data_IF_373417673750
#
_entry.id   IF_373417673750
#
_cell.length_a   1.000
_cell.length_b   1.000
_cell.length_c   1.000
_cell.angle_alpha   90.00
_cell.angle_beta   90.00
_cell.angle_gamma   90.00
#
_symmetry.space_group_name_H-M   'P 1'
#
loop_
_entity.id
_entity.type
_entity.pdbx_description
1 polymer ?
#
# COMPACT_ATOMS: atom_id res chain seq x y z
N UNK A 1 19.17 -1.44 -13.23
CA UNK A 1 19.10 -1.48 -12.10
C UNK A 1 18.29 -0.48 -11.58
N UNK A 2 17.13 -0.53 -11.17
CA UNK A 2 16.59 0.06 -10.17
C UNK A 2 17.03 0.33 -9.58
N UNK A 3 16.94 1.76 -8.65
CA UNK A 3 17.58 2.13 -7.36
C UNK A 3 16.58 1.87 -6.50
N UNK A 4 16.90 1.85 -4.65
CA UNK A 4 15.98 1.81 -3.99
C UNK A 4 14.98 3.11 -4.28
N UNK A 5 15.38 4.22 -4.41
CA UNK A 5 14.59 5.23 -4.60
C UNK A 5 13.48 4.99 -5.80
N UNK A 6 14.01 4.85 -7.21
CA UNK A 6 12.71 4.29 -8.33
C UNK A 6 11.87 3.13 -7.53
N UNK A 7 12.53 2.33 -7.04
CA UNK A 7 11.61 1.25 -6.51
C UNK A 7 10.09 1.65 -5.67
N UNK A 8 11.10 2.52 -5.00
CA UNK A 8 9.65 3.35 -3.93
C UNK A 8 8.48 4.15 -4.58
N UNK A 9 9.18 5.17 -5.29
CA UNK A 9 8.16 5.61 -6.31
C UNK A 9 7.77 4.95 -7.18
N UNK A 10 7.83 3.59 -8.42
CA UNK A 10 7.24 3.21 -8.53
C UNK A 10 6.40 2.08 -8.21
N UNK A 11 6.66 1.64 -6.68
CA UNK A 11 5.80 0.90 -5.55
C UNK A 11 4.74 2.04 -5.09
N UNK A 12 4.29 3.46 -5.34
CA UNK A 12 3.84 4.25 -4.37
C UNK A 12 2.41 4.47 -6.02
N UNK A 13 3.33 4.90 -7.26
CA UNK A 13 2.51 4.85 -8.55
C UNK A 13 1.71 3.62 -8.83
N UNK A 14 2.11 2.53 -8.48
CA UNK A 14 1.52 1.00 -8.66
C UNK A 14 0.17 0.94 -8.17
N UNK A 15 -0.37 2.26 -7.03
CA UNK A 15 -1.31 2.13 -6.07
C UNK A 15 -2.22 3.17 -6.58
N UNK A 16 -1.55 4.27 -7.50
CA UNK A 16 -2.04 5.41 -8.19
C UNK A 16 -2.86 4.92 -9.47
N UNK A 17 -2.03 4.50 -10.13
CA UNK A 17 -2.25 4.45 -11.39
C UNK A 17 -1.93 3.03 -11.71
N UNK A 18 -2.28 1.78 -12.59
CA UNK A 18 -1.53 0.46 -13.60
C UNK A 18 -0.28 0.98 -13.79
N UNK A 19 1.07 0.12 -13.79
CA UNK A 19 2.28 0.66 -13.97
C UNK A 19 2.09 -0.16 -15.05
N UNK A 20 3.32 0.16 -15.75
CA UNK A 20 3.37 -0.74 -16.87
C UNK A 20 4.23 -2.24 -17.22
N UNK A 21 4.24 -3.16 -17.41
CA UNK A 21 4.42 -4.79 -17.35
C UNK A 21 6.04 -3.89 -17.58
N UNK A 22 7.08 -3.22 -18.25
CA UNK A 22 8.26 -2.97 -18.27
C UNK A 22 8.79 -2.41 -16.85
N UNK A 23 7.98 -1.64 -15.95
CA UNK A 23 8.30 -1.38 -14.90
C UNK A 23 8.05 -2.24 -13.70
N UNK A 24 7.03 -3.07 -13.97
CA UNK A 24 6.66 -4.72 -13.21
C UNK A 24 7.67 -5.34 -13.30
N UNK A 25 8.12 -5.77 -14.35
CA UNK A 25 9.48 -6.36 -14.35
C UNK A 25 10.86 -6.27 -13.99
N UNK A 26 11.26 -4.73 -13.95
CA UNK A 26 12.09 -4.15 -13.41
C UNK A 26 12.14 -3.45 -11.62
N UNK A 27 10.69 -3.87 -11.38
CA UNK A 27 10.62 -3.54 -10.03
C UNK A 27 10.64 -5.02 -9.04
N UNK A 28 10.39 -6.22 -10.26
CA UNK A 28 9.99 -8.12 -9.27
C UNK A 28 11.42 -8.06 -9.26
N UNK A 29 12.74 -7.60 -10.48
CA UNK A 29 14.24 -8.22 -10.55
C UNK A 29 14.52 -7.18 -9.20
N UNK A 30 14.54 -5.97 -8.88
CA UNK A 30 15.24 -5.29 -7.64
C UNK A 30 14.73 -5.83 -6.23
N UNK A 31 13.03 -6.51 -6.13
CA UNK A 31 12.50 -6.71 -4.86
C UNK A 31 13.08 -8.12 -4.61
N UNK A 32 13.55 -8.99 -5.87
CA UNK A 32 14.42 -10.73 -5.27
C UNK A 32 15.70 -9.99 -4.56
N UNK A 33 16.35 -8.95 -4.88
CA UNK A 33 17.46 -9.18 -4.67
C UNK A 33 17.69 -8.13 -3.49
N UNK A 34 17.11 -7.34 -2.93
CA UNK A 34 16.74 -6.21 -1.80
C UNK A 34 15.70 -6.32 -0.97
N UNK A 35 15.63 -7.06 0.20
CA UNK A 35 14.80 -7.38 1.22
C UNK A 35 14.31 -5.88 1.83
N UNK A 36 15.15 -4.85 2.03
CA UNK A 36 14.31 -3.75 2.05
C UNK A 36 13.21 -3.16 1.73
N UNK A 37 13.13 -3.06 0.54
CA UNK A 37 12.38 -3.03 -0.66
C UNK A 37 10.89 -3.61 -0.60
N UNK A 38 11.24 -4.91 -0.22
CA UNK A 38 10.20 -6.19 -0.20
C UNK A 38 9.72 -5.98 0.79
N UNK A 39 10.03 -5.36 2.00
CA UNK A 39 9.20 -5.56 3.19
C UNK A 39 8.55 -4.03 2.98
N UNK A 40 9.23 -2.85 2.37
CA UNK A 40 8.95 -1.46 2.27
C UNK A 40 7.20 -1.87 1.47
N UNK A 41 7.15 -2.19 0.41
CA UNK A 41 6.29 -2.74 -0.73
C UNK A 41 4.96 -3.43 0.28
N UNK A 42 5.29 -4.01 1.45
CA UNK A 42 4.40 -4.79 1.92
C UNK A 42 3.76 -4.36 2.88
N UNK A 43 4.48 -3.20 3.93
CA UNK A 43 4.09 -2.43 4.49
C UNK A 43 2.89 -1.00 4.09
N UNK A 44 3.45 -0.70 2.75
CA UNK A 44 2.41 0.19 2.12
C UNK A 44 1.40 -0.68 1.37
N UNK A 45 0.65 -1.69 1.16
CA UNK A 45 -0.18 -2.58 1.16
C UNK A 45 -0.84 -3.05 2.07
N UNK A 46 -0.31 -3.04 3.28
CA UNK A 46 -0.76 -2.94 5.10
C UNK A 46 -1.82 -1.98 5.04
N UNK A 47 -1.20 -0.43 4.87
CA UNK A 47 -1.47 0.54 5.42
C UNK A 47 -2.63 0.95 4.04
N UNK A 48 -2.46 0.50 2.98
CA UNK A 48 -3.24 0.41 1.64
C UNK A 48 -5.00 -0.48 2.44
N UNK A 49 -4.34 -1.37 2.84
CA UNK A 49 -6.13 -2.56 2.94
C UNK A 49 -6.69 -2.02 4.37
N UNK A 50 -5.51 -1.30 5.40
CA UNK A 50 -6.38 -0.99 6.51
C UNK A 50 -7.26 0.78 6.11
N UNK A 51 -6.80 1.63 5.29
CA UNK A 51 -7.40 2.80 4.51
C UNK A 51 -8.41 2.52 4.13
N UNK A 52 -8.67 1.36 3.11
CA UNK A 52 -9.54 0.64 2.23
C UNK A 52 -10.48 0.19 3.35
N UNK A 53 -10.05 -0.60 4.00
CA UNK A 53 -11.47 -1.52 5.01
C UNK A 53 -11.82 -0.22 6.05
N UNK A 54 -11.28 1.15 6.48
CA UNK A 54 -11.80 2.11 7.37
C UNK A 54 -12.89 2.30 6.13
N UNK A 55 -12.49 3.26 4.73
CA UNK A 55 -13.05 3.57 4.09
C UNK A 55 -14.42 2.77 3.63
N UNK A 56 -14.56 1.51 4.22
CA UNK A 56 -15.49 1.01 3.62
C UNK A 56 -16.31 0.45 4.91
N UNK A 57 -15.85 1.28 6.26
CA UNK A 57 -16.99 0.92 7.33
C UNK A 57 -16.71 -0.27 7.30
N UNK A 58 -15.58 -1.24 7.30
CA UNK A 58 -15.61 -2.85 7.79
C UNK A 58 -14.39 -2.73 8.92
N UNK A 59 -13.57 -1.00 8.85
CA UNK A 59 -12.64 -1.33 10.01
C UNK A 59 -13.32 -1.77 11.45
N UNK A 60 -12.70 -3.45 12.16
CA UNK A 60 -12.94 -3.64 13.14
C UNK A 60 -11.94 -2.66 14.63
N UNK A 61 -12.66 -1.82 14.23
CA UNK A 61 -12.30 -0.46 15.74
C UNK A 61 -12.98 -1.37 16.79
N UNK A 62 -12.13 -2.12 17.84
CA UNK A 62 -12.07 -1.99 19.19
C UNK A 62 -12.79 -1.09 19.71
N UNK A 63 -14.00 -0.77 19.76
CA UNK A 63 -14.52 1.01 20.11
C UNK A 63 -15.75 0.51 21.35
N UNK A 64 -15.12 1.29 22.18
CA UNK A 64 -15.74 1.27 23.28
C UNK A 64 -16.40 2.52 23.27
N UNK A 65 -16.64 3.63 22.50
CA UNK A 65 -17.72 4.68 22.70
C UNK A 65 -18.56 4.36 21.19
N UNK A 66 -19.39 3.54 21.25
CA UNK A 66 -21.23 3.43 20.90
C UNK A 66 -21.89 4.75 21.17
N UNK A 67 -21.76 5.64 21.25
CA UNK A 67 -22.48 7.01 22.04
C UNK A 67 -22.44 7.77 20.48
N UNK A 68 -23.88 7.91 19.86
CA UNK A 68 -24.68 8.26 19.05
C UNK A 68 -23.84 9.31 17.90
N UNK A 69 -23.94 9.10 16.69
CA UNK A 69 -24.13 10.19 15.81
C UNK A 69 -25.39 10.10 15.17
N UNK A 70 -26.63 11.40 15.14
CA UNK A 70 -27.55 11.44 14.19
C UNK A 70 -27.43 12.50 13.18
N UNK A 71 -28.52 12.06 12.29
CA UNK A 71 -27.71 12.95 10.63
C UNK A 71 -27.74 14.41 10.55
N UNK A 72 -26.73 15.16 10.01
CA UNK A 72 -26.91 16.14 9.46
C UNK A 72 -28.21 17.11 8.48
#
# INVERSE_FOLDING_TARGET
MLSCKEVTEICSLEMEEPISFGQRLGLGAHLMMCSGCTNYRRHLRVIRQAMQTYAEGRAVTDDPSKGERGPI
#
